data_IF_612783463327
#
_entry.id   IF_612783463327
#
_cell.length_a   1.000
_cell.length_b   1.000
_cell.length_c   1.000
_cell.angle_alpha   90.00
_cell.angle_beta   90.00
_cell.angle_gamma   90.00
#
_symmetry.space_group_name_H-M   'P 1'
#
loop_
_entity.id
_entity.type
_entity.pdbx_description
1 polymer ?
#
# COMPACT_ATOMS: atom_id res chain seq x y z
N UNK A 1 18.50 1.59 23.87
CA UNK A 1 17.20 1.46 22.78
C UNK A 1 17.36 2.54 21.63
N UNK A 2 17.53 1.86 20.58
CA UNK A 2 18.01 3.21 19.47
C UNK A 2 16.46 2.94 18.79
N UNK A 3 15.84 4.29 18.79
CA UNK A 3 14.86 4.47 18.09
C UNK A 3 15.00 4.72 16.38
N UNK A 4 13.81 3.79 15.81
CA UNK A 4 14.09 3.31 14.47
C UNK A 4 13.79 3.94 13.55
N UNK A 5 14.38 4.96 13.10
CA UNK A 5 13.72 5.74 12.30
C UNK A 5 12.92 5.01 10.78
N UNK A 6 11.95 5.32 10.88
CA UNK A 6 11.20 5.11 9.57
C UNK A 6 10.74 5.79 8.31
N UNK A 7 11.64 6.79 8.30
CA UNK A 7 11.88 7.60 7.09
C UNK A 7 12.55 6.94 6.50
N UNK A 8 13.99 6.12 7.11
CA UNK A 8 15.42 6.03 6.72
C UNK A 8 15.06 5.12 5.43
N UNK A 9 13.68 4.57 5.10
CA UNK A 9 13.54 3.94 3.73
C UNK A 9 13.32 4.80 2.87
N UNK A 10 12.93 5.69 3.15
CA UNK A 10 12.03 6.60 1.93
C UNK A 10 13.26 7.44 1.37
N UNK A 11 13.42 7.61 0.27
CA UNK A 11 14.33 8.38 -0.62
C UNK A 11 14.27 9.80 -0.26
N UNK A 12 15.31 10.29 -0.42
CA UNK A 12 15.26 12.03 0.38
C UNK A 12 14.66 12.80 -0.98
N UNK A 13 14.30 12.69 -2.00
CA UNK A 13 13.66 12.94 -3.04
C UNK A 13 12.30 12.21 -3.79
N UNK A 14 12.04 11.29 -2.74
CA UNK A 14 10.93 10.96 -2.95
C UNK A 14 9.53 11.14 -2.35
N UNK A 15 8.44 11.68 -2.92
CA UNK A 15 7.16 11.99 -2.53
C UNK A 15 6.31 10.66 -1.90
N UNK A 16 6.09 10.84 -0.37
CA UNK A 16 5.40 10.01 0.32
C UNK A 16 4.35 10.64 0.90
N UNK A 17 2.96 9.60 1.42
CA UNK A 17 2.22 10.30 2.07
C UNK A 17 2.19 9.18 3.30
N UNK A 18 1.15 9.36 4.29
CA UNK A 18 0.62 8.75 5.54
C UNK A 18 -0.42 8.22 5.60
N UNK A 19 -1.07 7.15 5.60
CA UNK A 19 -2.50 6.97 5.18
C UNK A 19 -3.03 6.25 6.72
N UNK A 20 -3.84 6.60 7.36
CA UNK A 20 -4.42 6.21 8.34
C UNK A 20 -5.10 4.32 7.84
N UNK A 21 -4.77 3.71 8.86
CA UNK A 21 -5.62 2.00 8.84
C UNK A 21 -6.16 2.22 9.87
N UNK A 22 -7.77 2.87 9.76
CA UNK A 22 -8.61 2.46 10.75
C UNK A 22 -10.20 3.66 9.88
N UNK A 23 -10.90 3.10 9.61
CA UNK A 23 -12.11 3.92 9.23
C UNK A 23 -12.70 4.96 10.31
N UNK A 24 -13.27 6.41 9.38
CA UNK A 24 -13.84 7.05 10.71
C UNK A 24 -15.13 7.55 9.68
N UNK A 25 -15.03 7.76 8.37
CA UNK A 25 -16.68 7.69 8.04
C UNK A 25 -17.06 7.06 7.14
N UNK A 26 -18.49 6.67 6.40
CA UNK A 26 -18.95 6.04 5.33
C UNK A 26 -19.36 6.79 4.58
N UNK A 27 -19.89 6.31 3.23
CA UNK A 27 -20.77 6.83 2.45
C UNK A 27 -22.60 6.81 2.97
N UNK A 28 -23.56 8.04 3.09
CA UNK A 28 -24.64 8.73 3.20
C UNK A 28 -25.53 7.18 3.23
N UNK A 29 -24.96 6.67 2.15
CA UNK A 29 -26.24 5.43 1.93
C UNK A 29 -26.37 4.30 3.09
N UNK A 30 -24.70 3.75 3.81
CA UNK A 30 -24.41 2.88 4.00
C UNK A 30 -24.80 2.97 6.06
N UNK A 31 -24.11 4.55 5.85
CA UNK A 31 -24.82 5.57 7.54
C UNK A 31 -26.37 5.19 7.19
N UNK A 32 -26.70 5.30 6.77
CA UNK A 32 -28.48 5.41 7.28
C UNK A 32 -28.81 3.70 6.95
N UNK A 33 -28.70 2.91 6.42
CA UNK A 33 -29.04 1.50 6.96
C UNK A 33 -28.29 0.86 7.77
N UNK A 34 -27.42 1.15 8.51
CA UNK A 34 -26.65 0.55 9.08
C UNK A 34 -25.71 1.97 10.17
N UNK A 35 -26.59 1.69 11.36
CA UNK A 35 -26.32 3.21 11.96
C UNK A 35 -24.86 2.43 13.02
N UNK A 36 -24.30 3.24 13.14
CA UNK A 36 -22.77 2.63 13.42
C UNK A 36 -21.53 3.31 14.87
N UNK A 37 -21.80 2.78 15.82
CA UNK A 37 -21.44 3.65 17.16
C UNK A 37 -19.87 4.00 17.00
N UNK A 38 -18.99 4.82 16.20
CA UNK A 38 -17.84 4.35 16.20
C UNK A 38 -17.26 4.46 17.64
N UNK A 39 -16.31 3.36 17.69
CA UNK A 39 -15.77 3.18 19.13
C UNK A 39 -14.25 4.25 19.36
N UNK A 40 -13.80 4.10 20.18
CA UNK A 40 -12.20 5.29 20.30
C UNK A 40 -11.25 4.03 19.90
N UNK A 41 -10.33 5.12 19.21
CA UNK A 41 -8.95 3.71 18.86
C UNK A 41 -7.96 4.65 19.78
N UNK A 42 -7.41 3.90 20.90
CA UNK A 42 -6.21 4.46 21.16
C UNK A 42 -4.95 4.77 20.55
N UNK A 43 -4.47 5.79 20.59
CA UNK A 43 -3.17 6.29 20.11
C UNK A 43 -2.56 5.45 19.70
N UNK A 44 -1.77 4.60 20.46
CA UNK A 44 -0.91 3.44 20.71
C UNK A 44 -1.04 2.05 19.82
N UNK A 45 -3.00 2.19 19.81
CA UNK A 45 -3.19 1.08 19.04
C UNK A 45 -3.35 1.58 17.31
N UNK A 46 -3.11 2.79 16.97
CA UNK A 46 -3.02 2.97 15.67
C UNK A 46 -2.03 2.80 14.87
N UNK A 47 -2.46 2.45 13.62
CA UNK A 47 -1.45 1.97 12.49
C UNK A 47 -1.81 3.46 11.14
N UNK A 48 -0.72 2.80 10.68
CA UNK A 48 -0.71 3.90 9.34
C UNK A 48 -0.13 3.30 8.14
N UNK A 49 -0.06 3.09 7.28
CA UNK A 49 0.51 2.88 6.20
C UNK A 49 1.47 4.39 5.27
N UNK A 50 2.40 3.71 5.97
CA UNK A 50 3.55 4.83 4.80
C UNK A 50 4.04 4.21 3.58
N UNK A 51 3.21 5.14 2.59
CA UNK A 51 3.26 4.97 1.12
C UNK A 51 4.60 5.83 0.65
N UNK A 52 5.32 5.47 -0.36
CA UNK A 52 6.78 6.29 -1.24
C UNK A 52 6.55 6.18 -2.66
N UNK A 53 6.84 7.10 -3.37
CA UNK A 53 6.55 6.68 -4.66
C UNK A 53 8.14 6.79 -5.33
N UNK A 54 8.81 6.16 -5.84
CA UNK A 54 10.21 5.23 -6.69
C UNK A 54 9.63 6.02 -8.26
N UNK A 55 10.77 6.58 -9.01
CA UNK A 55 10.73 6.67 -10.39
C UNK A 55 11.30 5.45 -10.80
N UNK A 56 11.12 5.02 -11.47
CA UNK A 56 11.35 3.76 -12.93
C UNK A 56 12.47 3.92 -13.87
N UNK A 57 13.30 5.12 -13.41
CA UNK A 57 14.41 5.23 -14.24
C UNK A 57 15.38 4.70 -14.29
N UNK A 58 15.42 4.17 -15.13
CA UNK A 58 16.72 3.03 -15.67
C UNK A 58 17.64 2.72 -14.73
N UNK A 59 17.49 1.33 -14.65
CA UNK A 59 18.73 0.67 -13.64
C UNK A 59 19.82 0.56 -15.39
N UNK A 60 19.74 1.15 -16.00
CA UNK A 60 20.80 1.21 -17.18
C UNK A 60 21.38 2.01 -17.84
N UNK A 61 21.80 2.80 -16.58
CA UNK A 61 23.10 4.40 -17.26
C UNK A 61 23.92 4.04 -16.35
N UNK A 62 25.10 2.92 -16.82
CA UNK A 62 26.72 3.39 -16.62
C UNK A 62 26.69 4.18 -17.86
N UNK A 63 27.07 5.33 -17.62
CA UNK A 63 28.11 6.16 -18.90
C UNK A 63 26.82 6.75 -19.67
N UNK A 64 25.82 7.85 -19.39
CA UNK A 64 26.57 8.93 -20.04
C UNK A 64 25.84 10.18 -19.33
N UNK A 65 26.80 11.26 -19.66
CA UNK A 65 26.91 12.95 -18.94
C UNK A 65 26.31 13.43 -19.61
N UNK A 66 24.62 13.83 -19.32
CA UNK A 66 24.06 15.13 -19.48
C UNK A 66 22.86 15.08 -18.74
N UNK A 67 23.10 15.11 -17.32
CA UNK A 67 21.73 14.99 -16.77
C UNK A 67 22.28 16.87 -16.61
N UNK A 68 20.68 17.86 -17.41
CA UNK A 68 20.77 18.89 -17.14
C UNK A 68 20.04 19.24 -15.89
N UNK A 69 20.14 19.77 -14.80
CA UNK A 69 19.66 20.17 -14.22
C UNK A 69 17.97 20.01 -14.34
N UNK A 70 17.82 19.18 -13.56
CA UNK A 70 15.84 18.68 -13.33
C UNK A 70 15.60 19.91 -12.63
N UNK A 71 14.93 20.97 -13.37
CA UNK A 71 13.59 21.85 -13.07
C UNK A 71 13.42 21.69 -11.68
N UNK A 72 13.70 21.90 -10.53
CA UNK A 72 13.55 21.66 -9.61
C UNK A 72 11.38 21.87 -9.62
N UNK A 73 11.10 22.44 -10.42
CA UNK A 73 9.73 22.48 -11.00
C UNK A 73 9.52 21.24 -11.46
N UNK A 74 9.36 20.63 -12.08
CA UNK A 74 9.42 19.54 -12.73
C UNK A 74 9.08 18.11 -11.84
N UNK A 75 8.06 17.88 -11.22
CA UNK A 75 7.87 16.99 -10.55
C UNK A 75 7.26 15.63 -11.15
N UNK A 76 6.76 15.74 -12.73
CA UNK A 76 6.62 14.79 -12.97
C UNK A 76 7.54 13.62 -13.51
N UNK A 77 6.74 12.62 -12.78
CA UNK A 77 7.20 10.84 -13.11
C UNK A 77 6.92 10.22 -14.29
N UNK A 78 7.88 9.99 -15.04
CA UNK A 78 7.13 9.15 -16.68
C UNK A 78 6.49 8.17 -15.96
N UNK A 79 7.02 7.34 -14.75
CA UNK A 79 6.58 6.05 -14.28
C UNK A 79 7.45 5.78 -12.98
N UNK A 80 6.81 4.97 -12.09
CA UNK A 80 7.14 5.07 -10.91
C UNK A 80 6.94 3.51 -9.96
N UNK A 81 7.17 3.35 -9.47
CA UNK A 81 6.99 2.12 -8.22
C UNK A 81 5.93 2.82 -6.78
N UNK A 82 4.94 2.54 -6.43
CA UNK A 82 4.67 3.09 -4.97
C UNK A 82 5.01 1.67 -4.04
N UNK A 83 5.74 2.00 -3.10
CA UNK A 83 6.14 0.72 -1.96
C UNK A 83 5.44 1.44 -0.84
N UNK A 84 4.77 0.41 -0.50
CA UNK A 84 4.27 0.67 1.43
C UNK A 84 5.03 0.08 2.35
N UNK A 85 4.64 0.41 3.47
CA UNK A 85 5.03 -0.12 4.87
C UNK A 85 4.11 -0.21 5.84
N UNK A 86 3.29 -0.82 6.89
CA UNK A 86 2.40 -0.62 7.75
C UNK A 86 3.56 0.00 9.18
N UNK A 87 2.99 1.16 10.07
CA UNK A 87 4.18 1.70 11.04
C UNK A 87 3.00 1.62 11.85
N UNK A 88 3.60 1.83 13.51
CA UNK A 88 2.82 2.52 14.28
C UNK A 88 3.05 3.61 14.73
N UNK A 89 1.99 4.28 15.59
CA UNK A 89 2.38 5.31 16.65
C UNK A 89 3.02 6.00 16.71
N UNK A 90 3.88 4.65 17.06
CA UNK A 90 5.04 4.88 18.08
C UNK A 90 6.34 4.43 17.46
N UNK A 91 6.51 4.71 16.46
CA UNK A 91 7.35 4.40 15.13
C UNK A 91 7.74 5.82 14.38
N UNK A 92 6.56 6.79 14.69
CA UNK A 92 6.24 8.17 14.29
C UNK A 92 6.92 9.29 15.06
N UNK A 93 6.98 8.60 16.56
CA UNK A 93 7.12 9.89 17.46
C UNK A 93 8.66 10.22 17.00
N UNK A 94 8.69 11.56 17.18
CA UNK A 94 10.20 11.93 17.10
C UNK A 94 10.74 12.48 15.75
N UNK A 95 9.89 11.78 14.26
CA UNK A 95 10.37 11.99 13.27
C UNK A 95 10.17 12.97 12.68
N UNK A 96 9.28 13.96 13.03
CA UNK A 96 8.93 14.95 12.92
C UNK A 96 7.43 15.48 12.09
N UNK A 97 7.68 13.72 11.16
CA UNK A 97 6.11 13.63 10.44
C UNK A 97 4.68 14.11 11.08
N UNK A 98 3.60 14.87 11.26
CA UNK A 98 2.29 14.53 11.41
C UNK A 98 1.91 13.46 11.32
N UNK A 99 1.19 12.79 12.07
CA UNK A 99 0.37 11.30 11.76
C UNK A 99 -1.20 11.88 11.93
N UNK A 100 -2.00 11.45 10.69
CA UNK A 100 -3.10 12.24 10.68
C UNK A 100 -4.42 11.69 11.99
N UNK A 101 -4.99 12.39 12.07
CA UNK A 101 -5.40 12.15 13.75
C UNK A 101 -7.45 11.37 13.20
N UNK A 102 -7.65 11.74 12.14
CA UNK A 102 -8.84 11.41 11.48
C UNK A 102 -8.60 9.97 10.58
N UNK A 103 -9.38 9.02 10.36
CA UNK A 103 -9.77 8.09 10.07
C UNK A 103 -9.91 8.29 8.25
N UNK A 104 -9.83 6.34 7.62
CA UNK A 104 -10.43 7.21 6.15
C UNK A 104 -11.74 6.78 5.78
N UNK A 105 -12.18 7.45 5.10
CA UNK A 105 -13.66 7.52 4.52
C UNK A 105 -13.61 5.93 3.38
N UNK A 106 -14.58 5.09 4.21
CA UNK A 106 -14.81 3.78 2.91
C UNK A 106 -16.20 3.93 2.80
N UNK A 107 -16.17 2.93 1.99
CA UNK A 107 -17.44 2.04 1.02
C UNK A 107 -18.12 1.04 1.89
N UNK A 108 -19.28 1.18 2.28
CA UNK A 108 -20.06 -0.15 2.59
C UNK A 108 -20.23 -0.06 4.41
N UNK A 109 -20.55 -1.06 5.20
CA UNK A 109 -21.38 -0.75 6.64
C UNK A 109 -19.59 -0.59 7.37
N UNK A 110 -19.71 0.46 8.04
CA UNK A 110 -18.53 0.91 9.21
C UNK A 110 -18.18 -0.07 10.25
N UNK A 111 -19.00 -0.72 10.35
CA UNK A 111 -18.90 -2.26 11.39
C UNK A 111 -17.83 -3.51 10.83
N UNK A 112 -18.37 -3.45 9.18
CA UNK A 112 -17.72 -4.36 8.40
C UNK A 112 -15.99 -3.82 8.07
N UNK A 113 -16.18 -2.67 8.47
CA UNK A 113 -14.70 -1.67 7.93
C UNK A 113 -13.77 -2.17 8.88
N UNK A 114 -14.36 -1.93 10.47
CA UNK A 114 -13.60 -2.08 11.80
C UNK A 114 -13.46 -3.54 11.84
N UNK A 115 -14.10 -4.48 11.71
CA UNK A 115 -13.74 -5.75 11.81
C UNK A 115 -12.53 -6.29 10.66
N UNK A 116 -12.23 -5.51 9.95
CA UNK A 116 -11.47 -5.61 8.43
C UNK A 116 -10.32 -5.10 9.09
N UNK A 117 -9.98 -4.06 9.87
CA UNK A 117 -8.91 -3.53 10.26
C UNK A 117 -7.57 -4.54 10.14
N UNK A 118 -6.60 -3.60 8.89
CA UNK A 118 -4.92 -4.36 9.25
C UNK A 118 -5.02 -4.87 11.10
N UNK A 119 -4.26 -5.89 11.18
CA UNK A 119 -3.75 -5.96 12.36
C UNK A 119 -2.11 -6.04 12.47
N UNK A 120 -1.16 -5.70 13.49
CA UNK A 120 0.58 -5.58 13.77
C UNK A 120 0.64 -6.63 12.92
N UNK A 121 1.88 -6.30 11.61
CA UNK A 121 2.18 -7.36 10.76
C UNK A 121 3.15 -7.97 11.92
N UNK A 122 3.21 -8.94 12.58
CA UNK A 122 4.02 -9.57 13.38
C UNK A 122 4.88 -10.88 12.37
N UNK A 123 5.34 -10.08 11.59
CA UNK A 123 6.81 -10.50 10.60
C UNK A 123 6.85 -11.84 10.03
N UNK A 124 5.91 -11.75 9.41
CA UNK A 124 5.60 -13.06 8.76
C UNK A 124 7.10 -13.44 7.54
N UNK A 125 7.63 -14.65 8.14
CA UNK A 125 8.88 -15.01 7.49
C UNK A 125 9.29 -15.01 5.90
N UNK A 126 10.71 -14.20 6.12
CA UNK A 126 11.09 -13.42 4.87
C UNK A 126 11.34 -14.98 4.04
N UNK A 127 10.93 -15.25 2.97
CA UNK A 127 11.23 -15.82 2.05
C UNK A 127 11.96 -15.75 1.21
N UNK A 128 13.04 -14.64 1.42
CA UNK A 128 14.47 -14.41 0.38
C UNK A 128 15.44 -13.35 1.34
N UNK A 129 16.20 -14.71 1.34
CA UNK A 129 17.79 -14.47 2.59
C UNK A 129 17.68 -13.26 2.92
N UNK A 130 18.04 -12.68 3.88
CA UNK A 130 18.45 -11.12 4.26
C UNK A 130 19.84 -11.69 4.33
N UNK A 131 20.72 -10.45 3.65
CA UNK A 131 21.75 -9.99 4.23
C UNK A 131 22.21 -9.22 5.37
N UNK A 132 22.69 -9.28 5.76
CA UNK A 132 23.64 -8.52 7.29
C UNK A 132 23.03 -6.78 7.59
N UNK A 133 22.74 -6.36 6.35
CA UNK A 133 22.34 -4.65 6.53
C UNK A 133 20.75 -4.75 6.15
N UNK A 134 20.03 -5.41 5.44
CA UNK A 134 18.64 -5.59 5.07
C UNK A 134 17.56 -5.60 6.32
N UNK A 135 17.53 -5.38 7.57
CA UNK A 135 16.52 -5.86 8.67
C UNK A 135 15.22 -4.66 8.00
N UNK A 136 15.61 -3.46 7.33
CA UNK A 136 14.89 -2.23 6.88
C UNK A 136 14.21 -2.39 5.64
N UNK A 137 14.74 -3.36 4.55
CA UNK A 137 14.08 -4.04 3.44
C UNK A 137 12.85 -4.97 3.79
N UNK A 138 12.99 -5.83 4.71
CA UNK A 138 12.36 -6.81 4.38
C UNK A 138 11.19 -6.38 4.88
N UNK A 139 10.31 -5.40 4.99
CA UNK A 139 8.50 -4.95 4.92
C UNK A 139 8.54 -3.95 3.98
N UNK A 140 9.49 -3.34 3.16
CA UNK A 140 8.65 -2.98 1.99
C UNK A 140 7.42 -4.23 1.11
N UNK A 141 6.53 -3.65 0.52
CA UNK A 141 6.18 -4.46 -0.26
C UNK A 141 5.70 -3.29 -1.39
N UNK A 142 6.10 -3.75 -2.57
CA UNK A 142 5.66 -3.37 -3.81
C UNK A 142 4.25 -3.64 -4.10
N UNK A 143 3.16 -2.30 -3.87
CA UNK A 143 1.78 -2.25 -3.76
C UNK A 143 1.08 -1.89 -4.73
N UNK A 144 2.23 -1.38 -5.98
CA UNK A 144 1.65 -1.12 -7.14
C UNK A 144 2.51 -0.61 -8.18
N UNK A 145 2.63 -0.86 -9.58
CA UNK A 145 3.77 -0.06 -10.50
C UNK A 145 2.85 0.79 -11.60
N UNK A 146 3.27 1.59 -12.31
CA UNK A 146 3.06 2.89 -13.14
C UNK A 146 3.90 3.06 -14.11
N UNK A 147 3.68 2.20 -15.39
CA UNK A 147 4.93 2.32 -16.25
C UNK A 147 5.04 3.48 -17.15
N UNK A 148 3.83 3.73 -17.49
CA UNK A 148 3.52 4.94 -18.12
C UNK A 148 1.98 5.73 -17.80
N UNK A 149 1.69 7.11 -18.34
CA UNK A 149 0.59 7.56 -17.97
C UNK A 149 -0.57 7.04 -18.16
N UNK A 150 -0.54 6.11 -19.67
CA UNK A 150 -1.26 5.91 -20.84
C UNK A 150 -1.67 4.19 -19.94
N UNK A 151 -0.87 3.55 -19.43
CA UNK A 151 -0.94 2.24 -18.94
C UNK A 151 -1.70 1.93 -17.63
N UNK A 152 -1.85 3.52 -17.02
CA UNK A 152 -2.04 3.54 -15.18
C UNK A 152 -1.70 2.92 -14.59
N UNK A 153 -2.28 2.46 -13.37
CA UNK A 153 -1.50 1.95 -12.28
C UNK A 153 -1.79 0.53 -11.81
N UNK A 154 -1.28 -0.74 -12.06
CA UNK A 154 -1.15 -1.96 -11.95
C UNK A 154 -1.15 -2.24 -10.66
N UNK A 155 -1.54 -2.97 -9.18
CA UNK A 155 -1.72 -2.71 -8.33
C UNK A 155 -1.24 -4.42 -8.31
N UNK A 156 -0.52 -4.69 -7.09
CA UNK A 156 0.27 -6.36 -6.88
C UNK A 156 -1.05 -6.85 -6.16
N UNK A 157 -1.62 -7.55 -6.08
CA UNK A 157 -2.90 -8.33 -5.07
C UNK A 157 -2.17 -9.17 -3.91
N UNK A 158 -0.85 -9.30 -4.22
CA UNK A 158 -0.05 -10.39 -3.13
C UNK A 158 0.67 -9.44 -2.06
N UNK A 159 1.13 -8.52 -2.32
CA UNK A 159 1.55 -7.06 -1.67
C UNK A 159 0.16 -6.43 -0.92
N UNK A 160 -0.81 -6.23 -1.46
CA UNK A 160 -1.99 -6.23 -0.69
C UNK A 160 -2.63 -6.82 0.66
N UNK A 161 -2.46 -8.19 -0.17
CA UNK A 161 -2.90 -9.38 1.34
C UNK A 161 -1.69 -9.24 1.78
N UNK A 162 -0.63 -9.25 1.83
CA UNK A 162 0.31 -8.90 2.88
C UNK A 162 0.42 -8.36 3.66
N UNK A 163 -0.17 -6.61 3.45
CA UNK A 163 -0.77 -6.22 4.13
C UNK A 163 -2.05 -5.93 4.63
N UNK A 164 -2.64 -6.78 4.75
CA UNK A 164 -4.44 -7.06 5.08
C UNK A 164 -4.93 -6.01 4.73
N UNK A 165 -4.69 -5.26 3.26
CA UNK A 165 -5.88 -4.70 2.47
C UNK A 165 -6.46 -5.58 2.18
N UNK A 166 -6.62 -6.83 1.34
CA UNK A 166 -6.95 -7.60 0.26
C UNK A 166 -7.43 -9.03 1.82
N UNK A 167 -9.01 -9.70 0.87
CA UNK A 167 -9.03 -10.68 1.19
C UNK A 167 -9.25 -11.72 0.30
N UNK A 168 -8.92 -13.11 0.96
CA UNK A 168 -8.89 -14.32 0.11
C UNK A 168 -10.18 -14.84 -0.05
N UNK A 169 -10.54 -14.73 -1.12
CA UNK A 169 -11.97 -15.31 -1.70
C UNK A 169 -12.00 -16.82 -2.34
N UNK A 170 -12.63 -17.75 -1.92
CA UNK A 170 -12.46 -19.40 -2.07
C UNK A 170 -10.98 -20.20 -1.77
N UNK A 171 -10.32 -20.12 -0.56
CA UNK A 171 -9.18 -20.74 -0.03
C UNK A 171 -9.89 -22.19 0.67
N UNK A 172 -10.79 -22.65 0.37
CA UNK A 172 -11.68 -23.51 0.61
C UNK A 172 -11.14 -24.54 -0.58
N UNK A 173 -10.00 -25.55 -0.34
CA UNK A 173 -9.25 -26.22 -1.29
C UNK A 173 -10.59 -27.28 -1.73
N UNK A 174 -11.24 -27.06 -2.94
CA UNK A 174 -12.25 -27.94 -3.83
C UNK A 174 -11.59 -29.42 -3.61
N UNK A 175 -11.86 -30.49 -3.17
CA UNK A 175 -11.66 -31.66 -3.56
C UNK A 175 -11.13 -32.39 -4.76
N UNK A 176 -10.19 -32.76 -4.88
CA UNK A 176 -9.70 -33.11 -6.15
C UNK A 176 -10.62 -33.58 -6.88
N UNK A 177 -11.03 -33.15 -8.33
CA UNK A 177 -11.86 -34.06 -9.08
C UNK A 177 -10.96 -35.48 -9.04
N UNK A 178 -11.58 -36.63 -9.69
CA UNK A 178 -11.23 -37.77 -9.39
C UNK A 178 -10.47 -38.17 -11.00
N UNK A 179 -9.38 -38.47 -10.97
CA UNK A 179 -7.78 -38.49 -12.09
C UNK A 179 -7.40 -37.13 -12.38
N UNK A 180 -7.62 -36.28 -12.17
CA UNK A 180 -6.71 -35.00 -11.39
C UNK A 180 -5.69 -34.83 -11.09
N UNK A 181 -4.29 -34.46 -11.73
CA UNK A 181 -3.07 -34.38 -10.68
C UNK A 181 -3.27 -33.07 -9.89
N UNK A 182 -2.71 -32.89 -8.22
CA UNK A 182 -2.65 -31.86 -7.38
C UNK A 182 -2.09 -30.51 -8.31
N UNK A 183 -0.99 -30.76 -9.41
CA UNK A 183 -0.26 -29.64 -9.95
C UNK A 183 -1.17 -28.91 -11.10
N UNK A 184 -2.05 -29.82 -11.59
CA UNK A 184 -3.15 -29.30 -12.86
C UNK A 184 -4.22 -28.65 -12.73
N UNK A 185 -4.46 -29.03 -10.99
CA UNK A 185 -5.77 -28.32 -10.48
C UNK A 185 -5.57 -27.06 -9.89
N UNK A 186 -4.29 -27.17 -9.19
CA UNK A 186 -3.79 -25.78 -8.65
C UNK A 186 -3.48 -24.52 -9.35
N UNK A 187 -2.99 -25.09 -10.53
CA UNK A 187 -2.28 -24.20 -12.07
C UNK A 187 -3.58 -23.35 -12.39
N UNK A 188 -5.19 -23.81 -12.39
CA UNK A 188 -6.35 -23.77 -12.64
C UNK A 188 -7.16 -22.44 -11.54
N UNK A 189 -6.50 -22.83 -10.74
CA UNK A 189 -7.18 -21.79 -9.40
C UNK A 189 -7.33 -20.61 -9.45
N UNK A 190 -7.55 -19.84 -10.28
CA UNK A 190 -7.24 -18.29 -10.38
C UNK A 190 -7.93 -18.03 -8.61
N UNK A 191 -6.69 -17.39 -7.80
CA UNK A 191 -6.93 -16.62 -6.73
C UNK A 191 -8.10 -15.78 -6.62
N UNK A 192 -8.66 -15.76 -5.95
CA UNK A 192 -9.82 -14.77 -6.29
C UNK A 192 -9.54 -14.06 -4.95
N UNK A 193 -9.52 -12.71 -5.41
CA UNK A 193 -8.70 -11.63 -4.05
C UNK A 193 -10.17 -10.49 -4.18
N UNK A 194 -10.56 -9.99 -2.77
CA UNK A 194 -11.28 -9.41 -2.71
C UNK A 194 -10.95 -8.10 -1.73
N UNK A 195 -10.94 -6.82 -2.20
CA UNK A 195 -10.56 -5.57 -1.17
C UNK A 195 -11.49 -5.71 0.52
N UNK A 196 -10.55 -5.21 1.44
CA UNK A 196 -11.47 -4.63 2.29
C UNK A 196 -11.91 -3.19 2.39
N UNK A 197 -12.89 -2.94 2.95
CA UNK A 197 -13.24 -1.49 2.92
C UNK A 197 -12.12 -0.30 3.14
N UNK A 198 -11.44 -0.46 3.61
CA UNK A 198 -9.53 0.31 4.12
C UNK A 198 -8.96 0.11 3.13
N UNK A 199 -8.85 -1.15 2.55
CA UNK A 199 -7.95 -1.24 1.32
C UNK A 199 -8.37 -0.98 -0.04
N UNK A 200 -9.88 -0.67 -0.54
CA UNK A 200 -9.90 0.20 -1.39
C UNK A 200 -9.88 1.41 -1.30
N UNK A 201 -10.39 2.32 0.03
CA UNK A 201 -10.17 3.82 0.30
C UNK A 201 -8.25 3.84 0.13
N UNK A 202 -7.64 3.19 0.80
CA UNK A 202 -6.07 3.16 0.60
C UNK A 202 -5.46 2.85 -0.88
N UNK A 203 -6.03 1.77 -1.81
CA UNK A 203 -5.73 1.75 -3.27
C UNK A 203 -6.31 3.23 -3.71
N UNK A 204 -7.71 3.61 -3.71
CA UNK A 204 -7.76 5.27 -4.45
C UNK A 204 -6.72 5.99 -3.94
N UNK A 205 -6.52 6.15 -2.62
CA UNK A 205 -5.73 7.17 -2.44
C UNK A 205 -3.86 7.28 -3.13
N UNK A 206 -3.34 5.80 -3.02
CA UNK A 206 -2.47 5.52 -3.36
C UNK A 206 -2.68 5.93 -4.86
N UNK A 207 -3.80 5.47 -5.73
CA UNK A 207 -3.70 6.03 -7.25
C UNK A 207 -4.13 7.51 -7.64
N UNK A 208 -4.64 8.20 -6.44
CA UNK A 208 -4.75 9.80 -7.02
C UNK A 208 -3.46 10.23 -6.57
N UNK A 209 -2.68 9.88 -5.26
CA UNK A 209 -1.23 10.08 -5.13
C UNK A 209 -0.62 10.22 -6.81
N UNK A 210 -0.73 8.71 -7.30
CA UNK A 210 0.09 8.54 -8.32
C UNK A 210 -0.48 9.54 -10.11
N UNK A 211 -1.51 9.55 -9.84
CA UNK A 211 -2.55 11.06 -11.09
C UNK A 211 -1.31 12.02 -10.39
N UNK A 212 -1.39 12.58 -9.54
CA UNK A 212 -0.54 13.66 -9.21
C UNK A 212 0.88 13.67 -9.26
N UNK A 213 1.10 12.59 -9.41
CA UNK A 213 2.62 12.85 -9.93
C UNK A 213 3.58 12.25 -11.40
N UNK A 214 2.09 12.09 -11.89
CA UNK A 214 2.28 11.66 -13.63
C UNK A 214 2.16 13.08 -14.32
N UNK A 215 0.85 13.47 -13.85
CA UNK A 215 0.24 15.24 -14.62
C UNK A 215 -0.93 14.78 -15.79
N UNK A 216 -1.65 15.91 -15.94
CA UNK A 216 -2.67 16.19 -17.11
C UNK A 216 -2.01 17.34 -17.67
N UNK A 217 -0.67 17.02 -17.88
CA UNK A 217 -0.30 18.32 -19.28
C UNK A 217 -0.67 18.04 -20.36
N UNK A 218 -1.29 18.78 -20.95
CA UNK A 218 -1.75 19.26 -22.58
C UNK A 218 -0.96 18.90 -23.13
N UNK A 219 -0.31 18.15 -23.90
CA UNK A 219 0.76 18.14 -24.69
C UNK A 219 0.25 19.41 -26.16
N UNK A 220 0.05 20.48 -25.87
CA UNK A 220 -0.07 21.33 -27.19
C UNK A 220 1.03 21.70 -27.88
#
# INVERSE_FOLDING_TARGET
NKKIDVLSCVPVDAFFMLLPLWPAETDVHSQRLVPFQLPSIPLDSRRYLLVFYKTLQAETDKASSSSSPTDPQNILLPGFRAIARQVSYSDLQGTGVRAPEQGLSVSGPLEDAFKQMPRPTSATTPLSSPSCDDIHAAQLSIIGSCYSREAGVEFDPEALIELDLCTVLGGEKKPLPPGMVAEQFDSEQSMTVKLTPIGSAVMELVWVGGLALTSFGSQT
#
